data_IF_419075070468
#
_entry.id   IF_419075070468
#
_cell.length_a   1.000
_cell.length_b   1.000
_cell.length_c   1.000
_cell.angle_alpha   90.00
_cell.angle_beta   90.00
_cell.angle_gamma   90.00
#
_symmetry.space_group_name_H-M   'P 1'
#
loop_
_entity.id
_entity.type
_entity.pdbx_description
1 polymer ?
#
# COMPACT_ATOMS: atom_id res chain seq x y z
N UNK A 1 8.70 2.94 -36.76
CA UNK A 1 8.59 1.22 -36.34
C UNK A 1 7.33 0.99 -36.20
N UNK A 2 6.44 0.58 -37.17
CA UNK A 2 5.28 0.18 -36.82
C UNK A 2 4.80 -1.26 -36.76
N UNK A 3 4.09 -1.76 -35.36
CA UNK A 3 4.14 -2.81 -35.05
C UNK A 3 2.78 -2.90 -35.66
N UNK A 4 2.40 -4.19 -36.26
CA UNK A 4 1.19 -4.45 -36.40
C UNK A 4 0.91 -6.01 -35.90
N UNK A 5 -0.29 -5.92 -35.49
CA UNK A 5 -0.97 -7.69 -34.41
C UNK A 5 -2.35 -7.92 -35.00
N UNK A 6 -2.57 -8.85 -35.95
CA UNK A 6 -3.30 -9.53 -36.25
C UNK A 6 -3.69 -10.81 -35.68
N UNK A 7 -5.08 -10.94 -35.38
CA UNK A 7 -5.64 -12.43 -34.54
C UNK A 7 -5.95 -12.82 -35.40
N UNK A 8 -5.91 -13.78 -35.74
CA UNK A 8 -6.47 -15.16 -37.15
C UNK A 8 -7.07 -16.25 -36.16
N UNK A 9 -7.86 -16.62 -36.75
CA UNK A 9 -8.97 -17.80 -35.83
C UNK A 9 -9.07 -18.90 -37.01
N UNK A 10 -8.52 -20.26 -36.57
CA UNK A 10 -8.83 -21.13 -37.90
C UNK A 10 -9.60 -22.67 -37.45
N UNK A 11 -10.67 -22.37 -37.78
CA UNK A 11 -11.96 -23.24 -37.51
C UNK A 11 -11.62 -25.00 -38.24
N UNK A 12 -11.26 -25.44 -37.77
CA UNK A 12 -10.87 -27.19 -38.17
C UNK A 12 -12.05 -27.84 -37.91
N UNK A 13 -12.68 -28.83 -38.92
CA UNK A 13 -13.59 -29.57 -38.93
C UNK A 13 -14.00 -30.78 -37.97
N UNK A 14 -12.83 -31.06 -36.85
CA UNK A 14 -13.51 -32.28 -35.82
C UNK A 14 -13.97 -32.00 -34.58
N UNK A 15 -14.35 -30.90 -34.17
CA UNK A 15 -15.31 -29.87 -33.05
C UNK A 15 -14.41 -30.27 -31.69
N UNK A 16 -13.30 -29.94 -32.07
CA UNK A 16 -12.20 -30.05 -30.85
C UNK A 16 -12.02 -28.21 -30.98
N UNK A 17 -12.14 -27.34 -30.16
CA UNK A 17 -11.73 -25.95 -30.20
C UNK A 17 -10.22 -25.96 -29.70
N UNK A 18 -9.12 -26.11 -30.57
CA UNK A 18 -8.00 -25.77 -30.16
C UNK A 18 -7.40 -23.90 -30.44
N UNK A 19 -7.70 -23.23 -29.16
CA UNK A 19 -7.30 -22.02 -29.29
C UNK A 19 -5.78 -22.00 -29.36
N UNK A 20 -5.51 -22.03 -30.44
CA UNK A 20 -3.50 -21.52 -30.54
C UNK A 20 -3.60 -19.62 -31.05
N UNK A 21 -2.61 -19.04 -30.17
CA UNK A 21 -2.45 -18.05 -30.32
C UNK A 21 -1.02 -18.34 -31.08
N UNK A 22 -1.15 -17.51 -32.29
CA UNK A 22 0.06 -17.18 -33.01
C UNK A 22 0.34 -16.27 -32.78
N UNK A 23 1.92 -15.38 -32.33
CA UNK A 23 1.98 -13.75 -32.61
C UNK A 23 2.92 -13.63 -33.69
N UNK A 24 2.90 -13.58 -34.58
CA UNK A 24 3.74 -13.41 -36.20
C UNK A 24 4.57 -11.76 -35.87
N UNK A 25 5.66 -11.64 -35.23
CA UNK A 25 6.38 -10.15 -36.18
C UNK A 25 6.78 -10.19 -36.79
N UNK A 26 6.59 -9.14 -37.82
CA UNK A 26 7.76 -9.06 -39.02
C UNK A 26 8.11 -7.69 -38.82
N UNK A 27 9.88 -8.29 -39.21
CA UNK A 27 10.90 -6.87 -39.15
C UNK A 27 10.75 -6.84 -40.76
N UNK A 28 10.49 -5.36 -40.97
CA UNK A 28 10.41 -4.80 -42.62
C UNK A 28 11.72 -4.00 -42.77
N UNK A 29 12.65 -4.10 -43.34
CA UNK A 29 13.77 -3.47 -43.70
C UNK A 29 14.30 -3.46 -44.76
N UNK A 30 14.03 -2.53 -45.64
CA UNK A 30 14.02 -3.04 -46.79
C UNK A 30 13.37 -4.27 -48.12
N UNK A 31 14.00 -4.86 -49.01
CA UNK A 31 13.38 -5.40 -49.54
C UNK A 31 14.16 -6.96 -49.15
N UNK A 32 14.30 -7.30 -47.53
CA UNK A 32 14.04 -8.49 -47.09
C UNK A 32 13.52 -9.17 -46.10
N UNK A 33 12.81 -9.75 -46.04
CA UNK A 33 11.71 -10.45 -44.85
C UNK A 33 12.64 -11.59 -44.35
N UNK A 34 12.85 -11.56 -42.95
CA UNK A 34 13.02 -12.78 -41.99
C UNK A 34 12.00 -12.89 -41.42
N UNK A 35 11.46 -14.32 -41.15
CA UNK A 35 10.20 -14.74 -40.34
C UNK A 35 11.21 -15.46 -39.29
N UNK A 36 10.63 -15.05 -37.57
CA UNK A 36 11.01 -16.11 -36.69
C UNK A 36 10.22 -16.90 -36.12
N UNK A 37 9.78 -18.38 -36.04
CA UNK A 37 8.51 -18.85 -35.33
C UNK A 37 9.63 -19.47 -34.02
N UNK A 38 8.59 -18.90 -32.99
CA UNK A 38 9.08 -19.61 -31.93
C UNK A 38 8.53 -20.57 -31.48
N UNK A 39 8.75 -22.11 -31.34
CA UNK A 39 7.95 -23.00 -31.29
C UNK A 39 8.31 -23.28 -29.55
N UNK A 40 6.99 -23.42 -28.70
CA UNK A 40 6.73 -23.41 -27.19
C UNK A 40 5.96 -24.67 -27.36
N UNK A 41 6.71 -25.71 -26.74
CA UNK A 41 5.89 -27.38 -26.47
C UNK A 41 4.80 -27.23 -25.15
N UNK A 42 3.71 -27.24 -25.68
CA UNK A 42 2.56 -27.84 -24.57
C UNK A 42 3.02 -28.80 -23.47
N UNK A 43 3.11 -28.51 -22.37
CA UNK A 43 3.00 -30.02 -21.41
C UNK A 43 1.63 -30.53 -21.10
N UNK A 44 1.36 -31.32 -21.43
CA UNK A 44 -0.39 -32.07 -21.24
C UNK A 44 -0.58 -31.27 -19.71
N UNK A 45 -1.62 -30.88 -19.07
CA UNK A 45 -1.92 -31.42 -17.75
C UNK A 45 -3.45 -31.60 -17.49
N UNK A 46 -3.78 -32.84 -16.93
CA UNK A 46 -4.89 -33.05 -16.97
C UNK A 46 -6.52 -32.11 -16.72
N UNK A 47 -6.98 -31.98 -17.32
CA UNK A 47 -8.23 -30.76 -17.39
C UNK A 47 -9.34 -31.47 -16.20
N UNK A 48 -9.11 -31.04 -14.57
CA UNK A 48 -10.45 -31.02 -13.67
C UNK A 48 -11.29 -29.90 -14.48
N UNK A 49 -12.59 -30.19 -14.82
CA UNK A 49 -13.39 -28.69 -14.68
C UNK A 49 -14.02 -28.50 -13.61
N UNK A 50 -13.41 -27.11 -13.08
CA UNK A 50 -13.91 -26.57 -12.09
C UNK A 50 -15.35 -25.85 -12.49
N UNK A 51 -15.96 -26.37 -11.33
CA UNK A 51 -17.46 -26.08 -11.44
C UNK A 51 -17.38 -24.44 -11.01
N UNK A 52 -18.04 -23.82 -11.90
CA UNK A 52 -18.29 -22.14 -11.78
C UNK A 52 -19.45 -21.99 -10.69
N UNK A 53 -18.89 -21.38 -9.56
CA UNK A 53 -19.61 -21.37 -8.23
C UNK A 53 -19.76 -19.73 -8.62
N UNK A 54 -20.81 -18.93 -9.64
CA UNK A 54 -20.93 -17.44 -9.34
C UNK A 54 -20.89 -17.29 -7.97
N UNK A 55 -19.59 -16.49 -7.10
CA UNK A 55 -19.81 -15.81 -5.99
C UNK A 55 -20.66 -14.67 -6.48
N UNK A 56 -21.28 -14.10 -5.89
CA UNK A 56 -21.91 -12.75 -5.97
C UNK A 56 -20.80 -12.59 -4.93
N UNK A 57 -19.91 -11.44 -5.76
CA UNK A 57 -18.97 -10.31 -4.47
C UNK A 57 -20.31 -9.05 -3.95
N UNK A 58 -20.49 -9.64 -2.72
CA UNK A 58 -21.14 -8.50 -2.32
C UNK A 58 -20.22 -7.12 -2.23
N UNK A 59 -20.15 -6.28 -3.02
CA UNK A 59 -19.64 -4.53 -3.06
C UNK A 59 -20.08 -4.46 -1.73
N UNK A 60 -19.11 -4.36 -0.71
CA UNK A 60 -19.31 -3.90 0.78
C UNK A 60 -19.41 -2.27 0.08
N UNK A 61 -20.64 -2.12 0.13
CA UNK A 61 -20.86 -0.54 -0.19
C UNK A 61 -20.82 0.86 0.88
N UNK A 62 -19.67 1.05 0.97
CA UNK A 62 -19.26 2.02 2.29
C UNK A 62 -20.43 3.27 2.29
N UNK A 63 -21.50 3.61 3.15
CA UNK A 63 -21.48 4.79 3.60
C UNK A 63 -21.09 5.74 4.55
N UNK A 64 -20.68 6.97 4.13
CA UNK A 64 -19.65 7.43 4.74
C UNK A 64 -20.56 8.20 5.88
N UNK A 65 -19.61 8.35 6.97
CA UNK A 65 -20.27 8.66 8.33
C UNK A 65 -20.06 10.73 8.30
N UNK A 66 -21.12 11.11 8.87
CA UNK A 66 -21.17 13.07 8.88
C UNK A 66 -19.72 13.65 8.68
N UNK A 67 -19.63 14.57 8.15
CA UNK A 67 -18.15 15.32 8.24
C UNK A 67 -17.81 16.38 9.38
N UNK A 68 -18.07 16.43 10.94
CA UNK A 68 -17.70 17.16 11.60
C UNK A 68 -16.71 16.24 12.82
N UNK A 69 -16.71 14.69 12.84
CA UNK A 69 -15.95 14.28 13.43
C UNK A 69 -14.21 14.10 13.28
N UNK A 70 -13.07 14.05 13.58
CA UNK A 70 -12.08 13.40 12.74
C UNK A 70 -12.26 12.15 12.31
N UNK A 71 -11.93 12.26 10.76
CA UNK A 71 -13.06 11.02 9.88
C UNK A 71 -12.43 9.50 10.54
N UNK A 72 -13.17 9.26 11.21
CA UNK A 72 -12.86 7.66 11.63
C UNK A 72 -12.94 6.69 10.23
N UNK A 73 -11.32 5.96 10.39
CA UNK A 73 -11.27 4.78 9.01
C UNK A 73 -12.18 4.26 9.55
N UNK A 74 -12.25 3.23 8.43
CA UNK A 74 -13.17 1.68 9.04
C UNK A 74 -11.83 0.50 9.93
N UNK A 75 -12.76 0.31 11.06
CA UNK A 75 -12.89 -0.71 11.91
C UNK A 75 -11.82 -1.93 11.58
N UNK A 76 -11.31 -1.79 10.14
CA UNK A 76 -10.58 -3.15 9.71
C UNK A 76 -9.21 -2.59 9.10
N UNK A 77 -8.33 -3.09 10.05
CA UNK A 77 -6.63 -2.82 10.22
C UNK A 77 -6.05 -2.53 11.94
N UNK A 78 -4.44 -2.53 11.94
CA UNK A 78 -4.41 -2.64 13.23
C UNK A 78 -3.92 -0.98 13.39
N UNK A 79 -4.54 0.00 14.39
CA UNK A 79 -3.99 0.89 14.81
C UNK A 79 -1.99 1.29 14.95
N UNK A 80 -1.80 2.17 14.43
CA UNK A 80 -0.56 2.03 15.23
C UNK A 80 -0.12 2.93 16.46
N UNK A 81 0.35 2.87 17.04
CA UNK A 81 0.63 3.26 18.73
C UNK A 81 1.91 3.84 18.78
N UNK A 82 2.41 5.10 19.85
CA UNK A 82 3.21 5.48 19.96
C UNK A 82 3.86 4.26 21.81
N UNK A 83 5.12 4.14 21.66
CA UNK A 83 5.57 3.28 23.05
C UNK A 83 5.81 3.51 23.43
N UNK A 84 7.26 5.26 23.75
CA UNK A 84 8.13 6.13 24.41
C UNK A 84 7.67 7.39 24.45
N UNK A 85 8.29 8.20 25.50
CA UNK A 85 8.36 9.33 25.43
C UNK A 85 6.83 9.95 26.04
N UNK A 86 7.15 11.01 26.40
CA UNK A 86 5.47 11.28 26.96
C UNK A 86 4.11 11.26 25.96
N UNK A 87 4.94 10.81 24.67
CA UNK A 87 3.54 10.37 23.99
C UNK A 87 3.01 9.07 23.66
N UNK A 88 3.54 8.32 24.76
CA UNK A 88 3.21 6.56 24.79
C UNK A 88 1.89 6.96 25.36
N UNK A 89 1.32 5.99 24.46
CA UNK A 89 -0.10 5.18 23.94
C UNK A 89 -0.87 6.21 23.38
N UNK A 90 -0.81 7.25 22.55
CA UNK A 90 -1.17 8.04 21.77
C UNK A 90 -1.28 6.93 20.21
N UNK A 91 -1.78 7.47 19.25
CA UNK A 91 -2.25 7.02 17.80
C UNK A 91 -1.48 7.91 17.04
N UNK A 92 -1.04 7.11 15.69
CA UNK A 92 -0.53 7.59 14.11
C UNK A 92 -2.18 8.21 14.07
N UNK A 93 -2.63 9.28 13.37
CA UNK A 93 -3.79 10.10 12.88
C UNK A 93 -3.07 10.98 11.55
N UNK A 94 -4.10 11.22 10.56
CA UNK A 94 -3.89 12.04 9.68
C UNK A 94 -4.51 13.60 10.74
N UNK A 95 -3.65 14.57 10.35
CA UNK A 95 -4.10 15.90 11.31
C UNK A 95 -5.58 16.54 10.23
N UNK A 96 -6.26 16.99 11.18
CA UNK A 96 -8.00 17.25 10.82
C UNK A 96 -8.07 18.74 9.75
N UNK A 97 -6.89 19.48 10.06
CA UNK A 97 -6.67 21.03 9.43
C UNK A 97 -5.77 20.82 7.98
N UNK A 98 -4.23 19.77 7.69
CA UNK A 98 -3.36 19.50 7.20
C UNK A 98 -3.53 18.18 6.75
N UNK A 99 -2.21 17.75 6.26
CA UNK A 99 -1.95 16.62 5.46
C UNK A 99 -0.50 15.21 6.46
N UNK A 100 -0.60 16.36 7.52
CA UNK A 100 0.40 16.19 8.55
C UNK A 100 -0.08 14.67 9.13
N UNK A 101 0.97 13.59 9.36
CA UNK A 101 1.00 12.40 10.23
C UNK A 101 1.03 13.18 11.69
N UNK A 102 0.06 12.93 12.52
CA UNK A 102 -0.02 13.47 14.38
C UNK A 102 -0.24 12.35 14.98
N UNK A 103 0.40 12.41 16.13
CA UNK A 103 0.00 11.41 16.91
C UNK A 103 -1.23 12.30 17.86
N UNK A 104 -1.72 11.57 18.62
CA UNK A 104 -3.33 12.12 19.65
C UNK A 104 -3.98 11.03 19.97
N UNK A 105 -5.05 11.06 20.30
CA UNK A 105 -6.16 10.21 21.61
C UNK A 105 -6.54 9.06 20.60
N UNK A 106 -7.01 8.04 21.14
CA UNK A 106 -7.12 7.24 20.76
C UNK A 106 -8.69 6.94 20.06
N UNK A 107 -9.45 8.31 20.47
CA UNK A 107 -10.86 8.47 19.68
C UNK A 107 -10.85 8.80 18.17
N UNK A 108 -9.51 9.15 18.21
CA UNK A 108 -9.64 9.68 16.14
C UNK A 108 -8.37 8.98 15.68
N UNK A 109 -8.08 7.58 16.24
CA UNK A 109 -6.93 7.32 15.84
C UNK A 109 -7.05 6.99 14.47
N UNK A 110 -6.02 6.42 13.12
CA UNK A 110 -5.65 5.68 12.13
C UNK A 110 -6.20 4.51 12.39
N UNK A 111 -6.37 3.53 11.17
CA UNK A 111 -6.39 2.60 10.80
C UNK A 111 -5.63 1.64 9.89
N UNK A 112 -4.76 1.15 9.79
CA UNK A 112 -3.49 1.12 8.29
C UNK A 112 -3.95 -0.10 7.84
N UNK A 113 -3.44 -0.48 6.97
CA UNK A 113 -2.57 -1.47 5.47
C UNK A 113 -1.51 -1.39 5.54
N UNK A 114 -0.88 -2.32 6.30
CA UNK A 114 0.35 -2.26 6.30
C UNK A 114 1.09 -3.70 6.04
N UNK A 115 1.45 -3.46 3.86
CA UNK A 115 2.25 -4.44 3.28
C UNK A 115 2.86 -3.23 2.21
N UNK A 116 4.38 -3.31 2.52
CA UNK A 116 4.90 -2.84 1.53
C UNK A 116 5.13 -1.36 2.08
N UNK A 117 4.11 -0.88 2.25
CA UNK A 117 3.83 0.74 2.34
C UNK A 117 2.78 0.92 4.24
N UNK A 118 2.68 2.19 4.79
CA UNK A 118 1.72 2.07 5.88
C UNK A 118 0.95 3.11 5.14
N UNK A 119 -0.69 2.57 4.72
CA UNK A 119 -1.89 2.98 3.92
C UNK A 119 -2.84 3.25 5.35
N UNK A 120 -2.99 4.69 5.71
CA UNK A 120 -4.18 5.13 6.27
C UNK A 120 -5.77 4.79 5.57
N UNK A 121 -6.32 3.95 6.08
CA UNK A 121 -7.91 3.51 5.87
C UNK A 121 -8.47 5.37 5.85
N UNK A 122 -8.87 6.06 5.09
CA UNK A 122 -9.59 7.35 5.30
C UNK A 122 -11.06 7.33 4.78
N UNK A 123 -11.37 7.23 3.80
CA UNK A 123 -12.72 6.72 3.31
C UNK A 123 -12.71 5.80 1.84
N UNK A 124 -14.10 5.24 1.65
CA UNK A 124 -13.73 3.65 0.96
C UNK A 124 -14.21 4.60 -0.50
N UNK A 125 -13.60 4.35 -1.58
CA UNK A 125 -12.42 3.76 -1.67
C UNK A 125 -10.95 4.16 -1.12
N UNK A 126 -11.22 5.42 -0.66
CA UNK A 126 -9.57 5.85 -0.23
C UNK A 126 -8.74 5.80 0.58
N UNK A 127 -7.31 5.19 0.10
CA UNK A 127 -6.28 4.93 1.05
C UNK A 127 -5.14 6.60 0.91
N UNK A 128 -4.60 6.58 2.23
CA UNK A 128 -3.73 7.89 2.09
C UNK A 128 -1.99 6.85 2.70
N UNK A 129 -1.30 7.52 1.41
CA UNK A 129 -0.08 6.93 2.22
C UNK A 129 0.71 7.70 3.27
N UNK A 130 1.41 7.07 3.99
CA UNK A 130 2.41 7.79 4.94
C UNK A 130 3.73 7.83 3.82
N UNK A 131 3.85 9.02 3.79
CA UNK A 131 4.86 9.65 3.06
C UNK A 131 6.03 10.56 4.12
N UNK A 132 7.35 9.78 3.84
CA UNK A 132 8.60 11.08 4.28
C UNK A 132 8.87 11.96 3.15
N UNK A 133 8.83 13.12 3.35
CA UNK A 133 9.41 14.38 2.92
C UNK A 133 10.66 14.54 3.35
N UNK A 134 11.24 15.04 2.42
CA UNK A 134 12.70 15.90 2.66
C UNK A 134 12.71 16.95 2.95
N UNK A 135 13.84 16.94 4.14
CA UNK A 135 14.02 17.78 4.95
C UNK A 135 15.88 18.17 5.29
N UNK A 136 16.25 19.36 5.02
CA UNK A 136 18.04 19.76 5.58
C UNK A 136 18.19 19.76 6.71
N UNK A 137 17.20 19.41 7.39
CA UNK A 137 17.38 18.52 8.87
C UNK A 137 17.82 17.24 9.36
N UNK A 138 18.32 16.52 9.90
CA UNK A 138 18.14 14.92 10.60
C UNK A 138 16.75 14.77 10.66
N UNK A 139 15.68 15.15 10.80
CA UNK A 139 14.42 14.89 11.24
C UNK A 139 14.06 15.07 9.60
N UNK A 140 13.19 14.38 9.41
CA UNK A 140 12.00 14.10 7.75
C UNK A 140 10.69 14.35 8.21
N UNK A 141 9.88 15.42 8.03
CA UNK A 141 8.23 15.37 7.94
C UNK A 141 7.57 14.24 7.41
N UNK A 142 6.06 13.59 8.14
CA UNK A 142 5.58 12.42 7.55
C UNK A 142 4.03 13.08 7.47
N UNK A 143 3.66 12.58 6.39
CA UNK A 143 1.95 13.38 5.56
C UNK A 143 1.47 12.13 5.17
N UNK A 144 0.12 12.22 4.85
CA UNK A 144 -1.04 11.52 4.57
C UNK A 144 -1.23 11.93 3.26
N UNK A 145 -0.67 11.58 2.20
CA UNK A 145 -1.22 11.54 0.74
C UNK A 145 -1.84 10.75 -0.15
N UNK A 146 -2.30 10.85 -1.62
CA UNK A 146 -3.22 9.88 -2.01
C UNK A 146 -2.52 9.12 -2.94
N UNK A 147 -1.22 9.85 -3.48
CA UNK A 147 0.00 8.79 -4.09
C UNK A 147 1.26 8.70 -2.69
N UNK A 148 1.22 7.43 -3.14
CA UNK A 148 2.69 6.48 -2.32
C UNK A 148 4.02 7.54 -2.56
N UNK A 149 4.78 7.93 -2.21
CA UNK A 149 6.72 8.26 -2.29
C UNK A 149 7.28 6.84 -1.60
N UNK A 150 6.77 7.02 -0.48
CA UNK A 150 7.67 5.95 0.35
C UNK A 150 7.06 4.87 0.56
N UNK A 151 8.16 3.62 0.33
CA UNK A 151 7.80 2.45 0.38
C UNK A 151 9.20 1.51 0.97
N UNK A 152 9.57 2.45 1.64
CA UNK A 152 10.88 1.82 2.44
C UNK A 152 10.25 1.39 3.69
N UNK A 153 8.95 1.56 4.23
CA UNK A 153 8.64 0.94 5.63
C UNK A 153 9.35 -0.83 5.85
N UNK A 154 9.81 -0.66 6.87
CA UNK A 154 10.12 -2.45 7.93
C UNK A 154 8.98 -2.35 8.94
N UNK A 155 8.72 -3.24 9.20
CA UNK A 155 8.20 -3.88 10.24
C UNK A 155 8.78 -4.65 11.40
N UNK A 156 8.83 -4.69 12.01
CA UNK A 156 9.63 -5.93 13.33
C UNK A 156 8.50 -6.73 13.26
N UNK A 157 9.17 -8.11 13.45
CA UNK A 157 8.56 -9.48 13.35
C UNK A 157 8.00 -9.93 14.59
N UNK A 158 9.02 -9.67 15.81
CA UNK A 158 8.97 -9.82 17.21
C UNK A 158 7.82 -8.76 17.92
N UNK A 159 8.08 -7.51 17.53
CA UNK A 159 7.31 -6.84 18.37
C UNK A 159 6.29 -5.83 17.69
N UNK A 160 6.14 -5.79 16.52
CA UNK A 160 5.80 -5.03 15.58
C UNK A 160 6.29 -3.67 15.66
N UNK A 161 7.69 -3.14 15.86
CA UNK A 161 8.05 -1.59 15.72
C UNK A 161 8.24 -1.10 14.30
N UNK A 162 7.92 -0.40 13.72
CA UNK A 162 7.96 0.44 12.66
C UNK A 162 9.47 1.24 12.47
N UNK A 163 9.98 0.75 11.12
CA UNK A 163 10.98 1.44 10.80
C UNK A 163 11.31 1.60 9.11
N UNK A 164 12.45 2.32 8.50
CA UNK A 164 12.81 1.84 7.55
C UNK A 164 13.61 0.89 6.95
N UNK A 165 13.99 0.84 5.74
CA UNK A 165 15.17 0.16 5.15
C UNK A 165 16.51 0.09 5.15
N UNK A 166 16.48 1.57 5.74
CA UNK A 166 17.82 3.12 5.86
C UNK A 166 18.32 2.46 7.39
N UNK A 167 17.40 1.74 8.53
CA UNK A 167 17.46 1.30 9.94
C UNK A 167 16.57 2.74 10.36
N UNK A 168 16.38 3.48 10.03
CA UNK A 168 15.57 5.00 10.84
C UNK A 168 14.05 4.17 11.11
N UNK A 169 14.12 3.77 12.58
CA UNK A 169 13.09 3.35 13.55
C UNK A 169 12.53 4.29 14.94
N UNK A 170 13.62 5.41 14.71
CA UNK A 170 13.13 6.35 15.95
C UNK A 170 11.99 7.49 15.45
N UNK A 171 11.00 8.15 15.98
CA UNK A 171 10.41 9.25 15.66
C UNK A 171 10.58 10.47 16.70
N UNK A 172 10.31 11.51 16.05
CA UNK A 172 10.37 12.46 16.99
C UNK A 172 8.65 13.20 16.85
N UNK A 173 8.37 13.21 18.07
CA UNK A 173 7.00 13.97 18.49
C UNK A 173 7.18 15.04 18.90
N UNK A 174 6.42 16.24 18.53
CA UNK A 174 6.05 17.29 19.07
C UNK A 174 4.34 18.05 18.79
N UNK A 175 4.23 18.92 20.69
CA UNK A 175 2.99 19.46 21.08
C UNK A 175 2.59 20.70 19.88
N UNK A 176 1.74 19.88 19.16
CA UNK A 176 0.14 19.22 20.13
C UNK A 176 0.35 17.81 19.30
N UNK A 177 1.09 17.56 18.85
CA UNK A 177 1.04 15.90 17.77
C UNK A 177 1.92 15.79 16.74
N UNK A 178 2.51 16.94 16.08
CA UNK A 178 3.40 16.67 15.23
C UNK A 178 4.29 15.48 14.83
N UNK A 179 4.41 14.70 14.16
CA UNK A 179 5.83 13.44 14.32
C UNK A 179 6.70 14.01 12.73
N UNK A 180 7.71 13.95 13.27
CA UNK A 180 8.64 13.09 12.21
C UNK A 180 9.26 12.40 12.08
N UNK A 181 10.04 11.69 11.25
CA UNK A 181 10.91 10.82 11.01
C UNK A 181 12.35 10.85 11.21
N UNK A 182 13.27 10.54 12.57
CA UNK A 182 14.47 10.85 12.85
C UNK A 182 15.20 10.38 12.24
N UNK A 183 16.39 10.81 11.47
CA UNK A 183 17.46 10.28 10.51
C UNK A 183 19.02 10.41 11.27
N UNK A 184 18.86 11.74 12.32
CA UNK A 184 20.08 12.26 13.13
C UNK A 184 20.02 12.52 14.17
N UNK A 185 20.38 13.67 14.69
CA UNK A 185 20.55 13.89 15.91
C UNK A 185 19.34 15.12 16.00
N UNK A 186 19.19 15.63 14.92
CA UNK A 186 18.61 17.35 15.31
C UNK A 186 16.88 16.97 15.86
N UNK A 187 16.58 17.79 16.18
CA UNK A 187 15.11 17.83 16.54
C UNK A 187 14.40 19.53 16.27
N UNK A 188 12.79 18.78 16.13
CA UNK A 188 12.33 20.49 15.67
C UNK A 188 12.14 21.34 16.99
N UNK A 189 12.07 22.88 16.91
CA UNK A 189 11.98 23.48 18.21
C UNK A 189 10.90 23.37 18.69
N UNK A 190 10.49 23.38 20.11
CA UNK A 190 9.90 23.34 21.11
C UNK A 190 9.30 22.26 21.80
N UNK A 191 8.39 21.83 22.25
CA UNK A 191 8.34 20.81 23.36
C UNK A 191 8.12 19.29 22.59
N UNK A 192 9.05 18.87 22.17
CA UNK A 192 9.51 17.76 21.56
C UNK A 192 10.10 16.26 22.42
N UNK A 193 9.57 15.01 22.10
CA UNK A 193 9.98 14.00 22.65
C UNK A 193 10.74 12.62 21.63
N UNK A 194 11.33 11.65 21.91
CA UNK A 194 11.37 10.69 20.73
C UNK A 194 10.47 9.40 20.97
N UNK A 195 10.40 8.97 20.11
CA UNK A 195 9.22 8.20 20.64
C UNK A 195 9.40 6.55 19.28
N UNK A 196 8.99 5.27 19.73
CA UNK A 196 8.98 4.46 18.48
C UNK A 196 7.38 4.80 18.24
N UNK A 197 7.75 3.87 16.85
CA UNK A 197 5.92 3.50 16.78
C UNK A 197 5.68 1.92 16.48
N UNK A 198 4.73 1.20 17.00
CA UNK A 198 4.22 -0.21 17.20
C UNK A 198 2.93 0.21 16.29
N UNK A 199 2.83 -1.15 15.18
CA UNK A 199 1.80 -1.90 15.27
C UNK A 199 0.76 -2.55 16.05
N UNK A 200 0.05 -2.03 16.72
CA UNK A 200 -0.56 -2.56 18.08
C UNK A 200 -2.05 -3.52 17.67
N UNK A 201 -1.25 -4.75 17.99
CA UNK A 201 -2.92 -5.86 16.86
C UNK A 201 -4.14 -5.77 18.06
N UNK A 202 -5.24 -5.42 17.32
CA UNK A 202 -6.24 -5.18 17.66
C UNK A 202 -6.79 -7.03 18.54
N UNK A 203 -6.58 -7.19 19.71
CA UNK A 203 -6.67 -8.15 20.09
C UNK A 203 -8.47 -8.39 20.28
N UNK A 204 -9.16 -7.60 19.85
CA UNK A 204 -11.12 -7.72 20.31
C UNK A 204 -11.43 -8.41 19.05
N UNK A 205 -10.57 -8.74 18.26
CA UNK A 205 -10.69 -10.02 17.05
C UNK A 205 -10.65 -11.31 17.49
N UNK A 206 -10.50 -11.34 18.40
CA UNK A 206 -10.55 -12.77 18.51
C UNK A 206 -11.56 -13.52 19.51
N UNK A 207 -12.56 -13.50 19.20
CA UNK A 207 -13.91 -14.03 20.03
C UNK A 207 -14.41 -14.50 19.38
#
# INVERSE_FOLDING_TARGET
>A
MNLRVAKGEQLDETNTSKSELWVTCQLVHGAQTARLSIYQALLMIPTAIPTLVTQTTSTTSCVPSPPWAALKPRTTGPPIRALDGWTAGSYLQKSSTTSAAMLGPAESRGWFVTAKSIRMIFSCPSLLYLNIHEATASYKPLAFEETGTTFTWTFSSTDGTIGTTSGANTFVACFPGDLYLQTGTDVPAGNCTTTRLTIFPDTTALV
#
